data_IF_655539964571
#
_entry.id   IF_655539964571
#
_cell.length_a   1.000
_cell.length_b   1.000
_cell.length_c   1.000
_cell.angle_alpha   90.00
_cell.angle_beta   90.00
_cell.angle_gamma   90.00
#
_symmetry.space_group_name_H-M   'P 1'
#
loop_
_entity.id
_entity.type
_entity.pdbx_description
1 polymer ?
#
# COMPACT_ATOMS: atom_id res chain seq x y z
N UNK A 1 -2.78 -16.55 -3.86
CA UNK A 1 -2.11 -15.73 -3.02
C UNK A 1 -1.95 -14.40 -4.13
N UNK A 2 -2.21 -12.92 -3.88
CA UNK A 2 -2.06 -11.79 -5.25
C UNK A 2 -1.05 -10.86 -4.03
N UNK A 3 -0.24 -10.03 -4.72
CA UNK A 3 0.78 -8.53 -4.43
C UNK A 3 -0.23 -7.72 -4.74
N UNK A 4 -0.27 -6.41 -4.02
CA UNK A 4 -0.30 -5.03 -4.26
C UNK A 4 0.39 -4.04 -3.58
N UNK A 5 1.00 -3.59 -4.24
CA UNK A 5 2.11 -1.95 -3.55
C UNK A 5 1.52 -1.17 -3.93
N UNK A 6 1.13 -0.29 -3.15
CA UNK A 6 1.04 0.87 -2.64
C UNK A 6 2.13 2.16 -2.44
N UNK A 7 2.05 2.68 -3.24
CA UNK A 7 2.93 4.30 -3.32
C UNK A 7 2.46 5.73 -3.14
N UNK A 8 2.82 5.61 -2.10
CA UNK A 8 2.83 7.49 -1.62
C UNK A 8 3.88 8.34 -2.22
N UNK A 9 2.96 9.15 -3.41
CA UNK A 9 3.37 10.47 -3.80
C UNK A 9 3.75 11.13 -2.58
N UNK A 10 4.58 12.27 -3.17
CA UNK A 10 5.30 13.41 -2.05
C UNK A 10 3.87 14.34 -2.34
N UNK A 11 3.02 14.16 -2.94
CA UNK A 11 2.24 15.37 -3.11
C UNK A 11 0.54 14.60 -2.01
N UNK A 12 0.94 13.53 -1.71
CA UNK A 12 -0.56 12.70 -1.26
C UNK A 12 0.25 12.75 0.06
N UNK A 13 -0.94 13.46 1.13
CA UNK A 13 -0.70 13.59 2.51
C UNK A 13 -0.82 12.14 3.44
N UNK A 14 -0.68 12.00 4.53
CA UNK A 14 -0.40 10.32 5.11
C UNK A 14 -1.34 9.64 5.32
N UNK A 15 -2.94 10.84 5.76
CA UNK A 15 -3.93 10.55 5.87
C UNK A 15 -4.50 9.83 4.65
N UNK A 16 -4.48 10.40 3.46
CA UNK A 16 -5.43 9.85 2.23
C UNK A 16 -4.55 8.39 1.68
N UNK A 17 -3.36 8.78 1.71
CA UNK A 17 -2.43 6.93 1.77
C UNK A 17 -2.82 6.00 2.80
N UNK A 18 -3.10 6.30 4.32
CA UNK A 18 -3.28 5.46 4.97
C UNK A 18 -5.19 5.27 4.84
N UNK A 19 -5.89 6.10 4.56
CA UNK A 19 -7.07 6.00 4.05
C UNK A 19 -7.72 4.42 3.41
N UNK A 20 -6.74 4.55 1.74
CA UNK A 20 -6.87 3.83 0.83
C UNK A 20 -6.14 2.36 1.10
N UNK A 21 -5.39 2.16 1.96
CA UNK A 21 -4.67 1.42 2.83
C UNK A 21 -5.60 0.47 2.93
N UNK A 22 -6.09 1.19 4.20
CA UNK A 22 -7.31 0.79 5.15
C UNK A 22 -7.94 0.16 4.56
N UNK A 23 -9.09 0.77 3.54
CA UNK A 23 -9.84 0.41 2.72
C UNK A 23 -10.03 -1.14 2.07
N UNK A 24 -8.16 -1.34 1.13
CA UNK A 24 -7.72 -2.60 0.99
C UNK A 24 -8.00 -3.56 1.93
N UNK A 25 -7.12 -3.51 3.23
CA UNK A 25 -6.99 -4.54 4.47
C UNK A 25 -8.41 -4.85 4.72
N UNK A 26 -9.20 -3.94 4.85
CA UNK A 26 -11.08 -4.28 5.34
C UNK A 26 -11.43 -5.11 4.23
N UNK A 27 -11.23 -4.95 3.13
CA UNK A 27 -11.86 -5.64 2.10
C UNK A 27 -11.08 -6.84 1.55
N UNK A 28 -9.95 -6.73 1.70
CA UNK A 28 -8.97 -7.95 1.23
C UNK A 28 -8.45 -9.05 2.94
N UNK A 29 -8.45 -10.33 2.62
CA UNK A 29 -8.11 -11.01 3.75
C UNK A 29 -6.16 -10.80 3.57
N UNK A 30 -5.90 -9.69 4.17
CA UNK A 30 -4.21 -9.26 4.35
C UNK A 30 -3.60 -10.30 5.35
N UNK A 31 -2.51 -10.87 4.57
CA UNK A 31 -1.57 -12.13 5.10
C UNK A 31 -0.39 -11.58 5.50
N UNK A 32 0.23 -10.54 5.10
CA UNK A 32 1.37 -10.32 5.10
C UNK A 32 1.54 -8.75 4.45
N UNK A 33 1.97 -7.82 5.42
CA UNK A 33 2.58 -5.96 5.43
C UNK A 33 3.66 -6.19 5.34
N UNK A 34 4.43 -5.13 4.11
CA UNK A 34 5.87 -4.83 4.32
C UNK A 34 6.03 -3.77 4.08
N UNK A 35 6.56 -2.61 4.78
CA UNK A 35 6.54 -1.09 4.48
C UNK A 35 7.95 -1.14 3.78
N UNK A 36 8.51 -0.08 2.51
CA UNK A 36 9.62 0.56 2.55
C UNK A 36 9.86 1.67 2.31
N UNK A 37 10.31 2.33 2.56
CA UNK A 37 10.92 3.46 2.39
C UNK A 37 11.14 3.76 1.04
N UNK A 38 11.24 4.39 0.39
CA UNK A 38 11.46 4.68 -1.14
C UNK A 38 11.60 6.04 -1.44
N UNK A 39 12.43 6.73 -0.59
CA UNK A 39 12.79 8.51 -1.03
C UNK A 39 13.46 8.35 -2.39
N UNK A 40 12.71 8.56 -3.42
CA UNK A 40 13.26 8.82 -4.63
C UNK A 40 13.00 10.18 -5.33
N UNK A 41 13.56 10.90 -5.88
CA UNK A 41 14.13 12.22 -6.06
C UNK A 41 13.40 12.13 -7.17
N UNK A 42 13.55 11.28 -8.50
CA UNK A 42 13.25 11.15 -9.67
C UNK A 42 11.75 10.97 -9.74
N UNK A 43 11.20 10.23 -8.68
CA UNK A 43 9.94 9.33 -9.10
C UNK A 43 8.99 10.21 -8.05
N UNK A 44 9.58 11.17 -7.26
CA UNK A 44 8.76 11.86 -5.74
C UNK A 44 7.72 11.10 -4.92
N UNK A 45 8.22 10.02 -4.58
CA UNK A 45 8.13 8.92 -3.97
C UNK A 45 8.68 9.42 -2.78
N UNK A 46 7.74 9.34 -1.41
CA UNK A 46 7.78 9.06 -0.11
C UNK A 46 8.20 7.87 0.84
N UNK A 47 6.77 7.16 0.57
CA UNK A 47 6.66 5.64 1.34
C UNK A 47 6.04 4.74 0.08
N UNK A 48 6.15 3.83 0.15
CA UNK A 48 5.63 2.10 -0.40
C UNK A 48 5.32 1.05 0.94
N UNK A 49 4.03 0.52 0.22
CA UNK A 49 3.65 -0.51 1.37
C UNK A 49 2.84 -1.38 0.56
N UNK A 50 3.59 -3.00 0.33
CA UNK A 50 3.42 -4.14 -0.51
C UNK A 50 2.67 -4.97 1.04
N UNK A 51 1.37 -4.99 0.18
CA UNK A 51 0.23 -6.43 1.04
C UNK A 51 0.81 -7.95 -0.11
N UNK A 52 0.41 -8.54 0.79
CA UNK A 52 0.30 -9.75 0.24
C UNK A 52 -1.25 -10.33 0.66
N UNK A 53 -2.06 -10.33 0.17
CA UNK A 53 -3.53 -10.66 0.63
C UNK A 53 -3.76 -12.19 -0.23
N UNK A 54 -5.19 -12.56 0.26
CA UNK A 54 -5.89 -13.72 -0.06
C UNK A 54 -7.00 -13.14 -1.24
N UNK A 55 -7.09 -13.51 -2.46
CA UNK A 55 -8.50 -13.31 -3.03
C UNK A 55 -9.93 -14.10 -2.61
N UNK A 56 -10.42 -13.15 -1.67
CA UNK A 56 -11.51 -13.84 -1.37
C UNK A 56 -12.04 -14.74 -2.87
N UNK A 57 -12.87 -16.45 -2.31
CA UNK A 57 -13.14 -16.81 -3.11
C UNK A 57 -14.91 -16.37 -3.18
N UNK A 58 -15.06 -16.24 -5.04
CA UNK A 58 -16.10 -15.88 -5.09
C UNK A 58 -16.90 -17.24 -4.79
#
# INVERSE_FOLDING_TARGET
MKIKTFRQPWEEDDEEFDSRVNYFIEDKQVVQITTNETVSDTLRLTHSLTVLYKEGNE
#
